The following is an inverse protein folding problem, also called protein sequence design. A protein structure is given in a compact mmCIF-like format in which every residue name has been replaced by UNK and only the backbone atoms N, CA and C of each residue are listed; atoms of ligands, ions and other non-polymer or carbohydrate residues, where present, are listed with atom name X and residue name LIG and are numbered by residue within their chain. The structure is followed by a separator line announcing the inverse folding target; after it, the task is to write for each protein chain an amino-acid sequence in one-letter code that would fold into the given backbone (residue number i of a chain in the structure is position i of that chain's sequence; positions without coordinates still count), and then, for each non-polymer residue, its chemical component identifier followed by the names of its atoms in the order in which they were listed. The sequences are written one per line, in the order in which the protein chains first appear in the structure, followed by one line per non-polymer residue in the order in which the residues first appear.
data_IF_123513673315
#
_entry.id   IF_123513673315
#
_cell.length_a   1.000
_cell.length_b   1.000
_cell.length_c   1.000
_cell.angle_alpha   90.00
_cell.angle_beta   90.00
_cell.angle_gamma   90.00
#
_symmetry.space_group_name_H-M   'P 1'
#
loop_
_entity.id
_entity.type
_entity.pdbx_description
1 polymer ?
#
# COMPACT_ATOMS: atom_id res chain seq x y z
N UNK A 1 -7.74 3.56 7.36
CA UNK A 1 -8.98 2.76 7.13
C UNK A 1 -8.49 2.06 6.35
N UNK A 2 -8.91 0.55 6.67
CA UNK A 2 -8.28 -0.14 5.32
C UNK A 2 -9.07 -0.07 4.28
N UNK A 3 -8.00 0.32 2.66
CA UNK A 3 -8.63 0.29 1.60
C UNK A 3 -8.68 -0.54 0.91
N UNK A 4 -9.82 -1.62 0.70
CA UNK A 4 -9.96 -2.32 -0.38
C UNK A 4 -9.87 -2.15 -1.78
N UNK A 5 -9.12 -2.57 -2.65
CA UNK A 5 -9.06 -1.91 -4.00
C UNK A 5 -9.37 -3.54 -5.04
N UNK A 6 -10.54 -3.11 -5.59
CA UNK A 6 -10.30 -4.16 -7.07
C UNK A 6 -9.55 -4.34 -7.86
N UNK A 7 -8.67 -4.74 -8.54
CA UNK A 7 -7.97 -3.94 -9.81
C UNK A 7 -8.86 -5.34 -11.31
N UNK A 8 -8.99 -4.96 -11.99
CA UNK A 8 -10.06 -5.96 -13.09
C UNK A 8 -8.66 -5.24 -14.38
N UNK A 9 -8.55 -6.18 -15.05
CA UNK A 9 -7.83 -6.49 -16.57
C UNK A 9 -8.59 -6.94 -17.51
N UNK A 10 -10.20 -7.27 -17.22
CA UNK A 10 -11.04 -7.94 -18.28
C UNK A 10 -11.06 -7.12 -19.53
N UNK A 11 -10.53 -6.09 -19.73
CA UNK A 11 -10.57 -5.30 -21.02
C UNK A 11 -8.92 -5.63 -21.95
N UNK A 12 -7.97 -6.13 -20.95
CA UNK A 12 -6.75 -6.62 -21.98
C UNK A 12 -7.49 -7.68 -22.86
N UNK A 13 -6.54 -7.43 -23.85
CA UNK A 13 -6.69 -8.11 -25.35
C UNK A 13 -5.94 -8.68 -26.07
N UNK A 14 -5.53 -9.81 -26.98
CA UNK A 14 -4.62 -10.40 -27.35
C UNK A 14 -5.16 -10.27 -28.76
N UNK A 15 -4.83 -9.51 -29.94
CA UNK A 15 -5.34 -9.87 -31.49
C UNK A 15 -5.26 -11.26 -31.87
N UNK A 16 -3.73 -12.01 -31.51
CA UNK A 16 -3.54 -13.40 -32.62
C UNK A 16 -3.45 -14.09 -31.88
N UNK A 17 -3.56 -13.99 -30.11
CA UNK A 17 -3.46 -15.09 -29.44
C UNK A 17 -4.32 -15.34 -28.11
N UNK A 18 -4.01 -15.77 -27.05
CA UNK A 18 -4.83 -15.45 -25.58
C UNK A 18 -4.44 -15.33 -24.48
N UNK A 19 -4.66 -14.57 -24.01
CA UNK A 19 -3.83 -13.65 -22.23
C UNK A 19 -3.83 -15.42 -21.40
N UNK A 20 -2.62 -15.73 -20.78
CA UNK A 20 -2.68 -16.44 -20.25
C UNK A 20 -2.15 -16.28 -18.58
N UNK A 21 -1.40 -15.40 -18.30
CA UNK A 21 -0.79 -15.02 -17.15
C UNK A 21 -1.72 -13.67 -17.08
N UNK A 22 -1.66 -12.84 -15.85
CA UNK A 22 -2.27 -11.65 -15.07
C UNK A 22 -0.88 -11.02 -13.85
N UNK A 23 -0.04 -10.95 -13.90
CA UNK A 23 1.10 -10.47 -13.13
C UNK A 23 0.96 -9.19 -12.21
N UNK A 24 0.34 -8.91 -11.29
CA UNK A 24 -0.08 -7.72 -10.81
C UNK A 24 1.22 -7.32 -9.35
N UNK A 25 1.53 -6.23 -9.59
CA UNK A 25 2.64 -5.81 -8.20
C UNK A 25 2.07 -4.95 -7.86
N UNK A 26 1.33 -4.96 -6.63
CA UNK A 26 0.57 -3.52 -5.89
C UNK A 26 1.46 -2.93 -5.62
N UNK A 27 2.75 -2.43 -5.92
CA UNK A 27 3.38 -1.29 -5.12
C UNK A 27 3.95 -1.54 -3.81
N UNK A 28 3.08 -2.31 -2.76
CA UNK A 28 3.38 -2.72 -1.59
C UNK A 28 4.38 -3.95 -1.32
N UNK A 29 5.59 -4.49 -2.07
CA UNK A 29 6.64 -5.38 -2.21
C UNK A 29 5.59 -6.80 -2.71
N UNK A 30 4.33 -6.58 -2.83
CA UNK A 30 3.89 -7.93 -3.01
C UNK A 30 3.39 -8.22 -4.59
N UNK A 31 3.76 -9.07 -5.20
CA UNK A 31 3.34 -9.79 -7.13
C UNK A 31 2.61 -10.86 -6.55
N UNK A 32 0.83 -10.87 -7.46
CA UNK A 32 0.65 -11.92 -7.88
C UNK A 32 0.23 -12.04 -9.16
N UNK A 33 0.64 -13.26 -9.56
CA UNK A 33 0.90 -14.15 -10.77
C UNK A 33 -1.05 -15.30 -10.51
N UNK A 34 -1.94 -14.43 -11.77
CA UNK A 34 -2.79 -15.38 -11.89
C UNK A 34 -3.37 -15.67 -13.39
N UNK A 35 -4.21 -16.55 -13.89
CA UNK A 35 -5.05 -16.82 -14.74
C UNK A 35 -6.18 -15.69 -14.80
N UNK A 36 -6.78 -15.48 -13.55
CA UNK A 36 -7.82 -14.44 -13.68
C UNK A 36 -7.78 -13.01 -13.77
N UNK A 37 -7.84 -12.14 -14.59
CA UNK A 37 -7.97 -10.79 -15.02
C UNK A 37 -8.46 -9.94 -13.76
N UNK A 38 -8.54 -10.67 -12.84
CA UNK A 38 -9.45 -10.08 -11.50
C UNK A 38 -8.82 -10.40 -9.98
N UNK A 39 -8.07 -9.44 -9.11
CA UNK A 39 -7.71 -9.40 -8.32
C UNK A 39 -8.42 -8.41 -6.88
N UNK A 40 -8.37 -8.96 -5.77
CA UNK A 40 -8.61 -7.84 -4.57
C UNK A 40 -7.49 -7.77 -4.05
N UNK A 41 -7.13 -6.50 -3.76
CA UNK A 41 -5.50 -6.02 -2.69
C UNK A 41 -6.53 -4.91 -1.45
N UNK A 42 -6.21 -5.64 -0.19
CA UNK A 42 -6.49 -4.58 0.68
C UNK A 42 -5.20 -3.39 0.99
N UNK A 43 -4.79 -2.45 0.83
CA UNK A 43 -4.21 -1.35 1.22
C UNK A 43 -4.22 -1.01 2.41
N UNK A 44 -3.12 -1.04 3.26
CA UNK A 44 -3.25 -1.39 5.04
C UNK A 44 -2.49 0.35 5.55
N UNK A 45 -1.72 0.85 4.76
CA UNK A 45 -1.08 1.91 5.34
C UNK A 45 -1.25 3.01 4.38
N UNK A 46 -2.08 4.42 4.45
CA UNK A 46 -2.08 5.36 3.03
C UNK A 46 -0.64 5.75 2.80
N UNK A 47 -0.96 5.72 1.55
CA UNK A 47 0.52 6.15 0.39
C UNK A 47 0.02 6.49 -1.12
N UNK A 48 0.77 6.36 -1.34
CA UNK A 48 0.66 6.41 -3.44
C UNK A 48 0.89 5.24 -3.52
N UNK A 49 0.68 4.12 -4.47
CA UNK A 49 1.01 3.21 -4.72
C UNK A 49 1.52 2.70 -6.30
N UNK A 50 2.56 2.51 -6.63
CA UNK A 50 2.31 2.41 -8.21
C UNK A 50 1.91 1.02 -8.41
N UNK A 51 0.85 0.72 -9.01
CA UNK A 51 0.11 -0.54 -9.13
C UNK A 51 0.93 -1.12 -10.79
N UNK A 52 1.08 -1.88 -10.59
CA UNK A 52 1.86 -2.21 -12.41
C UNK A 52 1.43 -4.01 -12.59
N UNK A 53 0.59 -3.98 -13.69
CA UNK A 53 0.38 -5.06 -14.03
C UNK A 53 0.78 -5.58 -15.69
N UNK A 54 1.82 -6.35 -15.06
CA UNK A 54 2.35 -7.40 -16.51
C UNK A 54 1.44 -8.45 -16.66
N UNK A 55 0.62 -8.41 -18.36
CA UNK A 55 0.18 -9.81 -18.84
C UNK A 55 1.21 -10.70 -20.02
N UNK A 56 0.89 -12.05 -19.65
CA UNK A 56 1.41 -13.18 -20.89
C UNK A 56 0.81 -13.63 -21.66
N UNK A 57 0.76 -13.64 -22.85
CA UNK A 57 -0.27 -14.44 -23.92
C UNK A 57 0.75 -16.01 -24.11
N UNK A 58 -0.25 -16.67 -24.91
CA UNK A 58 0.65 -18.35 -25.29
C UNK A 58 0.97 -18.18 -25.65
N UNK A 59 2.18 -16.90 -26.83
CA UNK A 59 3.00 -17.27 -27.75
C UNK A 59 4.61 -16.86 -26.68
N UNK A 60 4.07 -16.31 -25.34
CA UNK A 60 4.90 -15.95 -24.44
C UNK A 60 5.67 -14.46 -24.51
N UNK A 61 5.01 -14.02 -25.11
CA UNK A 61 5.11 -12.48 -25.23
C UNK A 61 4.28 -11.47 -23.97
N UNK A 62 4.84 -10.28 -23.71
CA UNK A 62 4.53 -9.70 -22.41
C UNK A 62 4.19 -8.28 -22.71
N UNK A 63 2.98 -7.73 -22.24
CA UNK A 63 2.95 -6.11 -22.69
C UNK A 63 2.88 -5.98 -20.52
N UNK A 64 2.92 -4.40 -20.54
CA UNK A 64 3.20 -3.85 -18.67
C UNK A 64 2.37 -2.54 -18.68
N UNK A 65 1.59 -2.15 -18.16
CA UNK A 65 1.10 -1.02 -18.01
C UNK A 65 0.89 -1.02 -16.15
N UNK A 66 0.80 0.66 -16.18
CA UNK A 66 0.69 1.06 -14.72
C UNK A 66 -0.25 2.48 -14.45
N UNK A 67 -0.47 1.95 -13.17
CA UNK A 67 -1.29 3.43 -12.54
C UNK A 67 -1.29 3.74 -10.79
N UNK A 68 -1.28 4.67 -10.50
CA UNK A 68 -0.95 5.48 -9.54
C UNK A 68 -2.48 5.45 -8.45
N UNK A 69 -2.26 4.32 -7.39
CA UNK A 69 -3.31 4.43 -6.80
C UNK A 69 -3.14 5.06 -5.32
N UNK A 70 -4.01 6.07 -5.03
CA UNK A 70 -3.83 7.25 -3.65
C UNK A 70 -4.79 6.69 -2.86
N UNK A 71 -4.11 5.99 -1.37
CA UNK A 71 -4.71 5.53 -0.60
C UNK A 71 -4.70 6.68 0.72
N UNK A 72 -6.29 6.83 1.17
CA UNK A 72 -6.50 8.33 1.73
C UNK A 72 -5.73 7.70 3.30
N UNK A 73 -5.28 8.68 4.08
CA UNK A 73 -4.55 9.51 4.87
C UNK A 73 -2.76 9.67 4.74
N UNK A 74 -2.35 9.74 5.81
CA UNK A 74 -0.80 10.01 5.37
C UNK A 74 -0.72 8.95 6.76
N UNK A 75 0.74 7.90 6.23
CA UNK A 75 1.60 7.46 7.62
C UNK A 75 1.57 8.04 8.34
N UNK A 76 1.79 8.09 9.65
CA UNK A 76 2.51 8.23 10.52
C UNK A 76 1.68 9.86 11.20
N UNK A 77 0.73 10.70 10.63
CA UNK A 77 -0.54 10.85 10.61
C UNK A 77 -1.64 10.85 11.92
N UNK A 78 -1.51 10.69 13.08
CA UNK A 78 -2.41 9.47 14.06
C UNK A 78 -3.55 10.71 14.45
N UNK A 79 -3.58 11.40 14.67
CA UNK A 79 -4.38 12.72 14.78
C UNK A 79 -5.69 13.01 13.48
N UNK A 80 -5.35 12.91 11.96
CA UNK A 80 -5.80 12.73 10.89
C UNK A 80 -6.11 14.30 10.94
N UNK A 81 -5.20 15.23 11.06
CA UNK A 81 -5.30 16.53 10.62
C UNK A 81 -4.54 17.06 9.36
N UNK A 82 -4.02 16.08 8.78
CA UNK A 82 -3.54 16.03 7.35
C UNK A 82 -2.25 16.56 7.36
N UNK A 83 -1.45 16.78 8.62
CA UNK A 83 0.03 16.62 9.12
C UNK A 83 0.88 15.79 9.61
N UNK A 84 2.26 15.87 9.79
CA UNK A 84 3.10 14.95 10.19
C UNK A 84 3.57 15.84 11.14
N UNK A 85 2.93 15.91 12.22
CA UNK A 85 3.70 16.62 13.81
C UNK A 85 3.97 15.93 14.95
N UNK A 86 4.74 16.99 15.95
CA UNK A 86 4.86 15.94 17.44
C UNK A 86 3.36 15.31 18.54
N UNK A 87 2.55 16.02 17.61
CA UNK A 87 0.97 15.20 18.12
C UNK A 87 1.44 13.81 18.02
N UNK A 88 1.57 13.42 16.38
CA UNK A 88 1.37 12.28 16.34
C UNK A 88 2.04 11.13 16.68
N UNK A 89 3.59 11.36 16.91
CA UNK A 89 4.78 11.29 17.47
C UNK A 89 3.72 10.63 19.23
N UNK A 90 3.35 12.01 19.73
CA UNK A 90 2.88 11.42 21.23
C UNK A 90 1.83 11.23 20.71
N UNK A 91 0.86 10.70 20.47
CA UNK A 91 -0.20 9.87 20.05
C UNK A 91 0.49 8.51 19.79
N UNK A 92 0.85 8.12 18.95
CA UNK A 92 1.62 7.20 18.42
C UNK A 92 2.92 6.37 19.74
N UNK A 93 3.08 7.27 20.66
CA UNK A 93 3.83 6.68 21.98
C UNK A 93 2.41 6.65 23.13
N UNK A 94 1.30 6.91 22.55
CA UNK A 94 0.12 6.11 23.55
C UNK A 94 -0.20 4.58 23.74
N UNK A 95 -0.05 4.86 22.18
CA UNK A 95 -0.26 3.20 21.83
C UNK A 95 0.58 2.59 21.76
N UNK A 96 1.67 2.66 21.82
CA UNK A 96 3.14 1.80 22.06
C UNK A 96 3.29 1.74 23.40
N UNK A 97 2.62 2.13 24.35
CA UNK A 97 2.53 1.83 25.61
C UNK A 97 1.38 1.45 25.96
N UNK A 98 0.25 0.78 25.08
CA UNK A 98 -0.87 0.09 25.32
C UNK A 98 -2.46 1.32 26.15
N UNK A 99 -1.96 2.64 26.00
CA UNK A 99 -2.92 3.51 26.94
C UNK A 99 -4.03 4.09 26.08
N UNK A 100 -3.83 3.73 24.70
CA UNK A 100 -4.84 3.56 23.98
C UNK A 100 -4.90 2.62 22.80
N UNK A 101 -5.47 2.72 21.74
CA UNK A 101 -5.57 1.00 21.14
C UNK A 101 -4.49 1.67 20.03
N UNK A 102 -4.12 1.20 19.26
CA UNK A 102 -3.27 1.14 18.55
C UNK A 102 -3.98 1.55 16.61
N UNK A 103 -3.83 2.41 16.37
CA UNK A 103 -4.15 2.44 14.59
C UNK A 103 -3.47 2.31 13.74
N UNK A 104 -3.56 1.73 12.48
CA UNK A 104 -2.81 1.52 11.02
C UNK A 104 -1.44 2.97 10.52
N UNK A 105 -2.23 3.97 11.20
CA UNK A 105 -1.32 5.34 10.58
C UNK A 105 -0.26 5.36 11.42
N UNK A 106 0.03 4.86 12.50
CA UNK A 106 0.92 4.72 13.80
C UNK A 106 1.88 3.50 13.94
N UNK A 107 1.68 2.57 12.98
CA UNK A 107 2.30 1.79 12.03
C UNK A 107 3.10 1.71 11.15
N UNK A 108 4.14 2.93 11.22
CA UNK A 108 4.64 3.58 9.91
C UNK A 108 5.66 2.28 9.79
N UNK A 109 6.41 1.42 9.86
CA UNK A 109 6.78 0.32 9.75
C UNK A 109 6.22 -1.00 9.53
N UNK A 110 4.90 -1.20 8.99
CA UNK A 110 4.00 -2.33 8.69
C UNK A 110 4.22 -3.46 9.12
N UNK A 111 4.69 -3.36 10.51
CA UNK A 111 4.92 -5.29 11.25
C UNK A 111 3.48 -5.63 11.52
N UNK A 112 2.86 -4.15 12.03
CA UNK A 112 1.30 -4.95 12.60
C UNK A 112 1.17 -4.60 13.85
N UNK A 113 2.34 -3.84 14.55
CA UNK A 113 2.06 -3.36 15.99
C UNK A 113 2.75 -1.86 15.97
N UNK A 114 1.93 -0.93 17.04
CA UNK A 114 2.30 0.58 17.06
C UNK A 114 3.83 0.39 18.38
N UNK A 115 4.92 0.70 17.77
CA UNK A 115 5.77 0.68 19.12
C UNK A 115 6.63 1.61 18.90
N UNK A 116 7.82 1.48 19.91
CA UNK A 116 8.68 3.05 20.15
C UNK A 116 9.62 3.25 19.04
N UNK A 117 9.83 1.89 18.08
CA UNK A 117 10.35 2.01 16.85
C UNK A 117 9.72 3.20 15.66
N UNK A 118 8.35 2.73 16.14
CA UNK A 118 7.13 3.75 14.93
C UNK A 118 7.36 5.37 15.15
N UNK A 119 7.54 5.43 16.78
CA UNK A 119 7.75 6.82 17.36
C UNK A 119 8.66 7.22 16.52
N UNK A 120 9.71 7.00 16.74
CA UNK A 120 11.36 7.59 16.12
C UNK A 120 11.04 7.56 14.75
N UNK A 121 10.31 6.60 13.59
CA UNK A 121 10.02 6.89 12.34
C UNK A 121 9.16 8.34 12.02
N UNK A 122 8.14 8.62 12.92
CA UNK A 122 7.19 9.16 12.97
C UNK A 122 8.30 10.50 13.31
N UNK A 123 9.23 10.81 14.64
CA UNK A 123 9.93 12.18 14.90
C UNK A 123 11.23 12.01 13.69
N UNK A 124 11.40 10.98 12.76
CA UNK A 124 12.55 11.30 11.74
C UNK A 124 11.64 11.80 10.73
N UNK A 125 10.65 12.01 10.26
CA UNK A 125 9.69 12.95 9.19
C UNK A 125 9.70 13.67 9.45
N UNK A 126 9.23 14.17 10.68
CA UNK A 126 9.46 15.69 11.09
C UNK A 126 10.30 16.36 11.16
N UNK A 127 11.78 15.96 11.32
CA UNK A 127 13.01 16.48 11.39
C UNK A 127 13.23 16.14 10.04
N UNK A 128 12.65 16.16 8.76
CA UNK A 128 13.67 15.71 7.82
C UNK A 128 15.00 14.82 7.66
N UNK A 129 15.22 13.89 8.59
CA UNK A 129 15.83 12.89 8.63
C UNK A 129 15.48 11.84 8.23
N UNK A 130 15.23 11.21 6.80
CA UNK A 130 15.46 9.91 6.17
C UNK A 130 16.15 8.78 6.37
#
# INVERSE_FOLDING_TARGET
MDQNITFDASSSTDPDGTIVEYNWNNGCENTTATSYPVINHTYVIPGSYTVTLTVTDDDGTTDTTSKIITVEGICGDSNHDGTITVADAAIALLMAVGAIPDTREADVNGDGKVTSLDVLMILRRISGYA
#
